data_IF_682130301405
#
_entry.id   IF_682130301405
#
_cell.length_a   1.000
_cell.length_b   1.000
_cell.length_c   1.000
_cell.angle_alpha   90.00
_cell.angle_beta   90.00
_cell.angle_gamma   90.00
#
_symmetry.space_group_name_H-M   'P 1'
#
loop_
_entity.id
_entity.type
_entity.pdbx_description
1 polymer ?
#
# COMPACT_ATOMS: atom_id res chain seq x y z
N UNK A 1 25.09 -3.43 19.54
CA UNK A 1 24.14 -4.35 18.96
C UNK A 1 23.97 -4.43 17.68
N UNK A 2 23.61 -5.38 17.04
CA UNK A 2 23.23 -5.55 15.79
C UNK A 2 21.67 -5.91 15.72
N UNK A 3 21.24 -4.96 14.83
CA UNK A 3 19.57 -4.78 14.98
C UNK A 3 19.12 -5.96 13.39
N UNK A 4 18.19 -6.74 14.01
CA UNK A 4 17.73 -7.75 12.60
C UNK A 4 16.72 -7.09 12.44
N UNK A 5 16.59 -7.61 10.74
CA UNK A 5 15.38 -6.50 10.07
C UNK A 5 14.80 -7.85 9.37
N UNK A 6 13.32 -8.18 10.28
CA UNK A 6 12.88 -9.01 8.86
C UNK A 6 11.67 -8.36 7.59
N UNK A 7 12.27 -9.61 6.93
CA UNK A 7 11.88 -9.16 5.51
C UNK A 7 11.05 -10.35 4.82
N UNK A 8 10.15 -10.14 3.79
CA UNK A 8 9.54 -11.12 3.06
C UNK A 8 11.25 -11.44 1.95
N UNK A 9 11.49 -12.71 0.68
CA UNK A 9 12.09 -13.12 -0.16
C UNK A 9 11.48 -12.16 -1.49
N UNK A 10 10.51 -11.46 -1.54
CA UNK A 10 10.45 -10.49 -2.69
C UNK A 10 11.07 -9.85 -3.49
N UNK A 11 11.49 -9.62 -4.71
CA UNK A 11 12.50 -8.23 -4.78
C UNK A 11 12.27 -7.22 -4.41
N UNK A 12 10.86 -6.72 -4.76
CA UNK A 12 10.41 -5.85 -3.62
C UNK A 12 10.56 -5.46 -2.42
N UNK A 13 10.26 -6.68 -1.58
CA UNK A 13 10.25 -6.18 -0.19
C UNK A 13 11.67 -6.59 0.21
N UNK A 14 12.46 -7.00 -0.29
CA UNK A 14 14.13 -6.82 -0.23
C UNK A 14 14.29 -5.29 -0.13
N UNK A 15 14.28 -5.04 -1.37
CA UNK A 15 14.77 -3.93 -2.22
C UNK A 15 14.47 -2.57 -0.94
N UNK A 16 13.03 -2.44 -0.46
CA UNK A 16 12.29 -1.88 0.16
C UNK A 16 12.68 -1.62 1.88
N UNK A 17 13.51 -3.31 2.13
CA UNK A 17 13.59 -3.51 3.63
C UNK A 17 15.59 -2.94 3.53
N UNK A 18 16.10 -3.39 2.83
CA UNK A 18 17.79 -3.17 2.46
C UNK A 18 17.69 -1.21 2.43
N UNK A 19 16.59 -0.50 1.47
CA UNK A 19 16.49 0.93 2.44
C UNK A 19 16.40 1.49 3.43
N UNK A 20 15.45 0.94 4.21
CA UNK A 20 15.38 1.27 5.33
C UNK A 20 15.89 1.00 6.11
N UNK A 21 16.65 -0.25 6.19
CA UNK A 21 17.57 -0.69 6.95
C UNK A 21 19.03 0.09 7.10
N UNK A 22 19.36 0.44 5.60
CA UNK A 22 20.61 1.48 5.88
C UNK A 22 20.37 3.01 6.18
N UNK A 23 19.04 3.26 6.10
CA UNK A 23 18.58 4.58 6.75
C UNK A 23 18.62 4.36 8.19
N UNK A 24 17.97 3.20 8.69
CA UNK A 24 18.46 2.89 10.33
C UNK A 24 19.53 2.90 11.05
N UNK A 25 20.65 1.97 10.24
CA UNK A 25 22.07 2.16 10.51
C UNK A 25 22.77 3.52 10.35
N UNK A 26 22.28 4.38 9.63
CA UNK A 26 23.12 5.54 9.31
C UNK A 26 22.59 6.63 10.65
N UNK A 27 20.84 6.51 11.04
CA UNK A 27 20.36 7.07 12.17
C UNK A 27 21.10 7.11 13.35
N UNK A 28 20.81 5.45 13.43
CA UNK A 28 21.27 4.65 14.91
C UNK A 28 22.73 4.16 15.21
N UNK A 29 23.26 4.25 13.93
CA UNK A 29 25.04 4.33 14.28
C UNK A 29 25.36 2.51 15.23
N UNK A 30 24.50 1.71 14.41
CA UNK A 30 25.06 0.41 14.61
C UNK A 30 24.72 -0.12 13.30
N UNK A 31 25.21 -1.96 13.54
CA UNK A 31 24.79 -2.55 12.32
C UNK A 31 23.32 -3.05 12.45
N UNK A 32 23.33 -3.45 11.11
CA UNK A 32 21.97 -3.71 10.25
C UNK A 32 22.05 -5.68 9.77
N UNK A 33 20.89 -6.11 10.33
CA UNK A 33 21.08 -7.75 9.65
C UNK A 33 19.62 -8.15 9.05
N UNK A 34 19.74 -8.56 7.55
CA UNK A 34 18.22 -8.95 7.20
C UNK A 34 18.24 -9.97 7.37
N UNK A 35 16.99 -10.46 8.43
CA UNK A 35 16.58 -11.64 8.29
C UNK A 35 15.35 -12.02 7.32
N UNK A 36 15.80 -12.98 7.00
CA UNK A 36 14.59 -13.80 5.53
C UNK A 36 13.68 -14.33 6.60
N UNK A 37 12.05 -14.00 6.43
CA UNK A 37 11.05 -15.03 7.16
C UNK A 37 10.32 -15.47 6.08
N UNK A 38 10.44 -16.87 6.14
CA UNK A 38 9.90 -17.77 5.22
C UNK A 38 7.74 -17.68 5.28
N UNK A 39 6.92 -17.09 4.59
CA UNK A 39 6.14 -17.03 4.68
C UNK A 39 5.23 -18.14 3.55
N UNK A 40 3.83 -18.73 4.34
CA UNK A 40 3.13 -19.69 3.45
C UNK A 40 2.49 -19.29 1.77
N UNK A 41 2.86 -17.82 2.01
CA UNK A 41 1.87 -17.13 0.53
C UNK A 41 3.06 -16.83 -0.16
N UNK A 42 4.94 -17.29 0.09
CA UNK A 42 5.49 -17.78 -0.92
C UNK A 42 5.42 -19.02 -1.43
N UNK A 43 5.08 -19.52 -0.94
CA UNK A 43 4.75 -21.15 -1.09
C UNK A 43 3.77 -21.82 -1.74
N UNK A 44 2.76 -20.98 -1.76
CA UNK A 44 1.23 -21.24 -2.15
C UNK A 44 0.67 -20.77 -3.65
N UNK A 45 0.29 -21.47 -4.59
CA UNK A 45 0.33 -20.39 -5.80
C UNK A 45 -1.63 -20.08 -5.97
N UNK A 46 -1.96 -20.58 -4.89
CA UNK A 46 -3.72 -20.20 -4.86
C UNK A 46 -4.07 -18.82 -5.26
N UNK A 47 -5.40 -18.53 -5.37
CA UNK A 47 -6.28 -16.88 -5.01
C UNK A 47 -5.65 -16.47 -3.80
N UNK A 48 -5.46 -15.36 -3.80
CA UNK A 48 -5.13 -14.63 -2.46
C UNK A 48 -6.60 -14.60 -1.22
N UNK A 49 -7.67 -14.39 -2.50
CA UNK A 49 -8.98 -14.34 -1.82
C UNK A 49 -9.17 -15.54 -0.73
N UNK A 50 -8.91 -16.78 -1.63
CA UNK A 50 -9.60 -18.37 -0.58
C UNK A 50 -7.91 -18.30 0.20
N UNK A 51 -7.31 -17.86 0.14
CA UNK A 51 -5.97 -17.84 1.36
C UNK A 51 -5.56 -16.85 2.46
N UNK A 52 -6.88 -16.11 2.65
CA UNK A 52 -6.85 -15.06 3.96
C UNK A 52 -6.52 -14.01 3.62
N UNK A 53 -6.36 -13.87 2.38
CA UNK A 53 -5.52 -12.10 1.86
C UNK A 53 -4.02 -11.82 2.26
N UNK A 54 -3.99 -11.01 1.93
CA UNK A 54 -2.81 -9.84 2.58
C UNK A 54 -2.45 -10.07 3.73
N UNK A 55 -3.36 -11.05 4.93
CA UNK A 55 -3.14 -10.78 6.20
C UNK A 55 -1.92 -12.05 6.71
N UNK A 56 -1.67 -12.91 5.71
CA UNK A 56 -1.10 -14.67 5.61
C UNK A 56 0.54 -13.51 5.23
N UNK A 57 1.02 -12.62 5.14
CA UNK A 57 2.23 -12.37 4.46
C UNK A 57 2.55 -11.43 5.78
N UNK A 58 1.87 -10.67 6.29
CA UNK A 58 1.69 -9.54 7.83
C UNK A 58 1.98 -11.26 9.38
N UNK A 59 1.42 -12.12 9.43
CA UNK A 59 1.15 -12.89 10.30
C UNK A 59 2.70 -13.22 10.46
N UNK A 60 3.19 -13.64 9.16
CA UNK A 60 4.35 -14.55 9.42
C UNK A 60 5.51 -13.48 9.86
N UNK A 61 5.55 -12.60 9.73
CA UNK A 61 6.52 -11.19 9.87
C UNK A 61 6.35 -10.87 12.04
N UNK A 62 4.88 -10.41 11.86
CA UNK A 62 4.47 -10.60 13.41
C UNK A 62 4.56 -11.45 14.28
N UNK A 63 4.54 -13.02 14.09
CA UNK A 63 4.91 -14.12 14.59
C UNK A 63 6.72 -13.84 14.84
N UNK A 64 7.23 -13.34 13.96
CA UNK A 64 8.68 -13.30 13.83
C UNK A 64 9.06 -12.47 15.04
N UNK A 65 8.15 -11.16 15.18
CA UNK A 65 9.03 -10.26 16.06
C UNK A 65 8.72 -10.59 17.26
N UNK A 66 7.23 -11.29 17.79
CA UNK A 66 6.80 -12.17 18.79
C UNK A 66 7.97 -12.75 19.59
N UNK A 67 8.26 -13.78 18.24
CA UNK A 67 9.32 -14.69 18.57
C UNK A 67 10.36 -14.47 19.39
N UNK A 68 11.06 -12.73 18.76
CA UNK A 68 12.56 -12.11 18.84
C UNK A 68 13.19 -13.19 18.02
N UNK A 69 12.67 -13.34 16.94
CA UNK A 69 13.31 -13.61 15.52
C UNK A 69 14.19 -12.53 15.10
N UNK A 70 13.40 -11.36 14.79
CA UNK A 70 14.10 -10.23 14.59
C UNK A 70 13.18 -9.25 15.21
N UNK A 71 14.35 -7.58 15.67
CA UNK A 71 14.07 -6.77 16.32
C UNK A 71 12.92 -6.13 15.64
N UNK A 72 12.49 -5.54 13.83
CA UNK A 72 11.99 -4.86 13.36
C UNK A 72 11.42 -5.65 11.97
N UNK A 73 10.05 -5.47 11.63
CA UNK A 73 9.77 -5.56 10.11
C UNK A 73 9.44 -4.80 9.77
N UNK A 74 9.50 -4.49 7.89
CA UNK A 74 9.22 -3.47 7.17
C UNK A 74 7.82 -4.38 6.48
N UNK A 75 7.19 -3.11 6.58
CA UNK A 75 5.66 -3.18 5.04
C UNK A 75 5.57 -2.23 4.48
N UNK A 76 5.09 -3.14 3.48
CA UNK A 76 4.03 -1.60 2.47
C UNK A 76 2.88 -1.54 3.40
N UNK A 77 2.61 -0.30 3.83
CA UNK A 77 1.59 0.06 4.85
C UNK A 77 0.45 -0.62 4.50
N UNK A 78 0.06 -0.16 3.10
CA UNK A 78 -0.95 -0.74 2.69
C UNK A 78 -1.89 -2.19 2.72
N UNK A 79 -0.76 -3.06 2.94
CA UNK A 79 -1.03 -4.69 3.27
C UNK A 79 -0.77 -4.71 5.08
N UNK A 80 -0.97 -3.67 5.39
CA UNK A 80 -1.05 -4.00 6.97
C UNK A 80 -2.10 -4.26 7.43
N UNK A 81 -2.96 -5.06 8.04
CA UNK A 81 -4.51 -4.74 8.94
C UNK A 81 -4.77 -3.22 9.38
N UNK A 82 -5.54 -2.57 9.47
CA UNK A 82 -5.89 -1.67 10.30
C UNK A 82 -6.13 -1.29 11.71
N UNK A 83 -6.44 -3.31 12.10
CA UNK A 83 -6.67 -3.63 13.53
C UNK A 83 -5.13 -3.72 13.99
N UNK A 84 -5.56 -3.27 15.68
CA UNK A 84 -4.21 -3.20 16.37
C UNK A 84 -3.42 -4.68 16.46
N UNK A 85 -1.93 -5.07 16.61
CA UNK A 85 -1.64 -6.31 16.90
C UNK A 85 -1.26 -6.21 18.08
N UNK A 86 -1.07 -7.62 19.00
CA UNK A 86 -1.42 -7.18 20.47
C UNK A 86 0.04 -7.49 20.56
N UNK A 87 0.69 -6.86 21.22
CA UNK A 87 2.21 -7.18 22.22
C UNK A 87 3.30 -6.23 20.62
N UNK A 88 2.64 -5.81 19.93
CA UNK A 88 3.22 -5.02 18.78
C UNK A 88 2.85 -3.23 18.34
N UNK A 89 3.73 -2.30 17.91
CA UNK A 89 3.41 -1.19 17.20
C UNK A 89 3.86 -0.93 16.39
N UNK A 90 3.32 -0.02 15.64
CA UNK A 90 4.03 0.59 14.55
C UNK A 90 4.45 1.63 14.62
N UNK A 91 6.07 1.50 15.02
CA UNK A 91 7.06 2.25 15.43
C UNK A 91 7.66 3.58 14.77
N UNK A 92 7.35 3.30 13.20
CA UNK A 92 7.27 4.64 12.85
C UNK A 92 6.97 4.15 10.99
N UNK A 93 6.87 5.36 10.18
CA UNK A 93 6.29 5.24 8.92
C UNK A 93 7.14 6.55 8.32
N UNK A 94 8.31 6.22 7.66
CA UNK A 94 9.27 6.74 6.98
C UNK A 94 8.15 7.97 6.30
N UNK A 95 9.06 8.93 5.36
CA UNK A 95 8.51 9.66 4.54
C UNK A 95 7.94 9.22 3.53
N UNK A 96 6.65 9.45 3.16
CA UNK A 96 5.86 8.82 2.02
C UNK A 96 6.63 9.40 0.59
N UNK A 97 6.46 8.49 -0.38
CA UNK A 97 6.41 8.24 -1.90
C UNK A 97 5.50 8.52 -2.87
N UNK A 98 5.78 8.86 -3.80
CA UNK A 98 5.16 9.07 -4.73
C UNK A 98 3.55 8.08 -4.18
N UNK A 99 2.09 9.15 -4.30
CA UNK A 99 0.56 7.59 -3.76
C UNK A 99 0.08 7.18 -5.04
N UNK A 100 0.03 7.87 -5.94
CA UNK A 100 -0.74 7.45 -7.08
C UNK A 100 0.10 5.89 -8.10
N UNK A 101 -0.91 5.19 -8.38
CA UNK A 101 -1.18 4.28 -9.69
C UNK A 101 -0.88 4.97 -10.95
N UNK A 102 0.13 3.97 -11.70
CA UNK A 102 0.49 3.99 -12.63
C UNK A 102 0.38 3.13 -13.78
N UNK A 103 -0.24 3.93 -15.09
CA UNK A 103 -0.75 2.41 -16.20
C UNK A 103 0.64 2.36 -16.95
N UNK A 104 0.98 1.04 -17.21
CA UNK A 104 2.23 0.51 -18.06
C UNK A 104 1.62 -0.10 -18.77
N UNK A 105 1.73 0.79 -20.44
CA UNK A 105 1.06 0.41 -21.66
C UNK A 105 2.07 0.33 -22.68
N UNK A 106 1.68 -0.97 -23.48
CA UNK A 106 2.03 -1.51 -24.94
C UNK A 106 2.29 -0.13 -25.60
N UNK A 107 3.82 0.47 -26.31
CA UNK A 107 3.56 1.94 -27.21
C UNK A 107 3.50 3.16 -26.68
N UNK A 108 3.61 2.92 -25.40
CA UNK A 108 3.82 4.35 -24.60
C UNK A 108 2.44 5.20 -24.32
N UNK A 109 1.18 3.70 -25.11
CA UNK A 109 -0.29 4.73 -24.73
C UNK A 109 -0.98 5.61 -22.95
N UNK A 110 -1.68 6.06 -23.11
CA UNK A 110 -1.51 6.67 -22.37
C UNK A 110 -3.56 5.74 -21.60
N UNK A 111 -4.17 6.34 -20.46
CA UNK A 111 -5.34 5.78 -20.42
C UNK A 111 -6.65 6.01 -21.69
N UNK A 112 -6.83 7.60 -22.29
CA UNK A 112 -7.55 7.97 -22.66
C UNK A 112 -7.34 7.51 -24.25
N UNK A 113 -6.05 6.72 -24.58
CA UNK A 113 -5.64 7.04 -25.97
C UNK A 113 -5.68 5.03 -26.11
N UNK A 114 -5.94 4.28 -24.76
CA UNK A 114 -6.53 2.97 -25.46
C UNK A 114 -7.16 2.56 -25.90
N UNK A 115 -7.10 1.51 -27.27
CA UNK A 115 -8.54 1.31 -27.87
C UNK A 115 -9.44 0.58 -26.77
N UNK A 116 -11.11 0.67 -27.35
CA UNK A 116 -11.80 0.21 -26.85
C UNK A 116 -11.62 -1.23 -27.00
N UNK A 117 -12.36 -1.85 -25.73
CA UNK A 117 -11.90 -3.65 -25.73
C UNK A 117 -10.87 -3.51 -25.38
N UNK A 118 -9.57 -2.94 -24.69
CA UNK A 118 -7.90 -3.22 -24.40
C UNK A 118 -8.11 -3.50 -23.12
N UNK A 119 -7.12 -4.65 -23.09
CA UNK A 119 -7.29 -5.53 -21.69
C UNK A 119 -6.43 -5.33 -21.04
N UNK A 120 -6.84 -4.62 -19.51
CA UNK A 120 -6.23 -3.93 -18.79
C UNK A 120 -5.96 -4.74 -17.55
N UNK A 121 -4.77 -5.18 -16.94
CA UNK A 121 -4.30 -5.94 -16.16
C UNK A 121 -4.51 -5.32 -14.67
N UNK A 122 -5.21 -5.89 -13.44
CA UNK A 122 -4.76 -5.34 -12.54
C UNK A 122 -5.96 -6.80 -10.98
N UNK A 123 -5.08 -6.72 -10.20
CA UNK A 123 -5.49 -8.02 -9.15
C UNK A 123 -6.61 -7.06 -8.08
N UNK A 124 -6.76 -5.68 -8.15
CA UNK A 124 -7.00 -4.77 -7.36
C UNK A 124 -8.26 -4.48 -7.49
N UNK A 125 -9.34 -4.71 -6.70
CA UNK A 125 -10.84 -4.39 -6.70
C UNK A 125 -10.87 -3.07 -6.95
N UNK A 126 -10.33 -1.99 -5.83
CA UNK A 126 -10.36 -0.76 -6.02
C UNK A 126 -9.89 -0.22 -7.50
N UNK A 127 -8.87 -0.90 -7.98
CA UNK A 127 -8.49 -0.33 -9.25
C UNK A 127 -9.52 -0.55 -10.87
N UNK A 128 -9.56 -1.74 -10.42
CA UNK A 128 -10.42 -2.54 -11.42
C UNK A 128 -12.02 -1.55 -11.23
N UNK A 129 -12.68 -1.23 -10.01
CA UNK A 129 -13.83 -0.30 -9.98
C UNK A 129 -13.71 1.15 -10.67
N UNK A 130 -12.69 1.63 -10.44
CA UNK A 130 -12.28 2.84 -10.64
C UNK A 130 -11.82 2.93 -12.32
N UNK A 131 -11.26 1.85 -12.88
CA UNK A 131 -10.66 1.99 -14.12
C UNK A 131 -12.23 1.54 -15.16
N UNK A 132 -12.88 1.32 -14.54
CA UNK A 132 -14.54 0.64 -15.05
C UNK A 132 -15.33 2.12 -15.16
N UNK A 133 -15.58 3.07 -13.93
CA UNK A 133 -16.14 4.24 -14.23
C UNK A 133 -15.43 5.00 -14.95
N UNK A 134 -13.83 5.00 -14.99
CA UNK A 134 -13.57 6.23 -16.24
C UNK A 134 -13.81 6.08 -17.30
N UNK A 135 -13.63 4.35 -17.71
CA UNK A 135 -13.50 3.95 -19.40
C UNK A 135 -14.31 2.61 -19.59
N UNK A 136 -15.53 2.38 -19.17
CA UNK A 136 -16.58 1.38 -19.18
C UNK A 136 -16.15 0.40 -20.49
N UNK A 137 -15.50 0.93 -21.49
CA UNK A 137 -15.35 0.05 -22.98
C UNK A 137 -13.89 -0.74 -23.00
N UNK A 138 -13.16 -0.83 -21.66
CA UNK A 138 -12.40 -1.62 -21.44
C UNK A 138 -12.50 -2.75 -21.04
N UNK A 139 -11.49 -3.96 -21.23
CA UNK A 139 -11.86 -5.60 -20.40
C UNK A 139 -10.77 -5.43 -19.22
N UNK A 140 -11.13 -5.05 -17.82
CA UNK A 140 -10.31 -5.37 -16.88
C UNK A 140 -9.64 -6.88 -16.46
N UNK A 141 -9.02 -7.14 -16.85
CA UNK A 141 -8.66 -8.61 -16.11
C UNK A 141 -7.94 -8.85 -14.93
N UNK A 142 -8.56 -9.80 -14.41
CA UNK A 142 -7.61 -10.21 -12.94
C UNK A 142 -6.12 -10.91 -13.23
N UNK A 143 -4.90 -10.16 -12.54
CA UNK A 143 -4.02 -10.51 -12.52
C UNK A 143 -3.16 -10.85 -11.45
N UNK A 144 -2.23 -11.75 -11.19
CA UNK A 144 -1.22 -12.34 -10.06
C UNK A 144 0.05 -12.50 -10.39
N UNK A 145 0.54 -11.86 -9.52
CA UNK A 145 1.95 -12.51 -9.25
C UNK A 145 2.80 -11.06 -8.93
N UNK A 146 4.09 -11.40 -9.10
CA UNK A 146 5.22 -10.00 -8.56
C UNK A 146 5.18 -8.79 -9.95
N UNK A 147 5.33 -7.58 -9.40
CA UNK A 147 5.81 -6.43 -10.40
C UNK A 147 6.18 -6.99 -11.71
N UNK A 148 7.31 -8.06 -11.85
CA UNK A 148 7.96 -7.97 -13.12
C UNK A 148 7.15 -9.31 -13.64
N UNK A 149 6.74 -9.81 -12.88
CA UNK A 149 5.49 -11.03 -13.67
C UNK A 149 4.54 -10.27 -14.58
N UNK A 150 3.45 -9.51 -13.49
CA UNK A 150 2.77 -8.35 -14.28
C UNK A 150 3.12 -7.88 -15.44
N UNK A 151 4.23 -6.88 -15.49
CA UNK A 151 4.79 -6.13 -16.21
C UNK A 151 5.45 -7.21 -17.68
N UNK A 152 5.41 -8.27 -17.03
CA UNK A 152 5.90 -9.12 -18.68
C UNK A 152 4.88 -9.95 -19.58
N UNK A 153 2.94 -9.35 -18.89
CA UNK A 153 2.32 -9.49 -19.65
C UNK A 153 2.10 -8.93 -20.81
N UNK A 154 2.90 -7.35 -20.49
CA UNK A 154 2.42 -6.81 -21.65
C UNK A 154 3.91 -6.35 -22.54
N UNK A 155 3.34 -6.53 -24.00
CA UNK A 155 4.14 -6.68 -25.04
C UNK A 155 5.05 -5.16 -24.94
N UNK A 156 6.33 -5.46 -25.38
CA UNK A 156 7.43 -3.64 -25.78
C UNK A 156 7.88 -3.11 -24.57
N UNK A 157 7.10 -3.47 -23.41
CA UNK A 157 7.70 -2.57 -21.99
C UNK A 157 9.32 -2.89 -21.96
N UNK A 158 9.95 -1.71 -21.75
CA UNK A 158 11.40 -1.96 -21.46
C UNK A 158 12.10 -3.15 -20.26
N UNK A 159 13.01 -3.84 -20.57
CA UNK A 159 13.03 -5.09 -19.46
C UNK A 159 12.41 -5.93 -19.91
N UNK A 160 11.30 -6.42 -20.62
CA UNK A 160 10.98 -7.41 -21.31
C UNK A 160 11.47 -8.22 -21.99
N UNK A 161 12.35 -8.96 -21.88
CA UNK A 161 12.81 -9.84 -22.89
C UNK A 161 11.74 -10.86 -23.54
N UNK A 162 10.74 -10.88 -23.75
CA UNK A 162 9.55 -12.28 -24.35
C UNK A 162 9.30 -10.66 -25.45
N UNK A 163 10.08 -11.87 -26.50
CA UNK A 163 9.67 -10.97 -27.86
C UNK A 163 9.27 -12.31 -28.82
N UNK A 164 9.29 -13.22 -28.16
CA UNK A 164 7.92 -14.44 -28.71
C UNK A 164 6.70 -14.82 -27.96
N UNK A 165 5.61 -14.20 -28.63
CA UNK A 165 3.83 -14.37 -28.13
C UNK A 165 4.38 -16.23 -28.45
N UNK A 166 4.04 -16.76 -26.40
CA UNK A 166 3.72 -18.07 -26.36
C UNK A 166 1.99 -17.72 -26.31
N UNK A 167 1.29 -18.86 -26.60
CA UNK A 167 -0.36 -19.13 -26.57
C UNK A 167 -0.27 -19.10 -24.91
N UNK A 168 -1.11 -18.44 -24.41
CA UNK A 168 -1.61 -19.02 -23.08
C UNK A 168 -0.85 -18.26 -22.04
N UNK A 169 0.27 -17.58 -21.85
CA UNK A 169 0.84 -17.32 -20.85
C UNK A 169 2.02 -15.97 -20.78
N UNK A 170 2.33 -15.06 -21.87
CA UNK A 170 2.71 -13.81 -21.91
C UNK A 170 2.06 -12.73 -23.28
N UNK A 171 2.10 -11.70 -22.81
CA UNK A 171 2.04 -10.74 -23.83
C UNK A 171 0.89 -10.97 -24.10
N UNK A 172 -0.78 -10.68 -23.32
CA UNK A 172 -1.85 -10.92 -23.65
C UNK A 172 -2.68 -9.59 -23.32
N UNK A 173 -2.10 -8.72 -22.42
CA UNK A 173 -2.60 -7.36 -22.19
C UNK A 173 -1.85 -6.00 -23.24
N UNK A 174 -2.87 -5.00 -23.04
CA UNK A 174 -2.66 -3.93 -23.38
C UNK A 174 -1.81 -3.24 -22.86
N UNK A 175 -2.38 -3.51 -21.22
CA UNK A 175 -1.20 -2.52 -20.62
C UNK A 175 -1.70 -3.08 -18.69
N UNK A 176 -0.90 -2.70 -18.15
CA UNK A 176 -1.00 -3.42 -16.18
C UNK A 176 -1.36 -2.03 -15.55
N UNK A 177 -2.14 -1.87 -14.23
CA UNK A 177 -2.01 -0.86 -13.45
C UNK A 177 -1.34 -0.99 -12.04
N UNK A 178 -0.43 -0.54 -12.17
CA UNK A 178 0.66 -0.72 -10.33
C UNK A 178 0.33 0.50 -9.68
N UNK A 179 1.10 0.79 -8.43
CA UNK A 179 1.48 1.86 -7.65
C UNK A 179 2.88 1.99 -8.25
N UNK A 180 3.24 3.56 -8.47
CA UNK A 180 4.71 4.35 -8.91
C UNK A 180 5.30 3.87 -7.40
N UNK A 181 4.95 4.00 -6.48
CA UNK A 181 5.61 3.43 -5.53
C UNK A 181 6.64 2.34 -5.11
N UNK A 182 5.90 1.40 -5.99
CA UNK A 182 6.49 0.11 -5.84
C UNK A 182 7.68 -0.30 -7.46
N UNK A 183 7.33 0.71 -8.63
CA UNK A 183 7.96 0.54 -9.43
C UNK A 183 9.73 1.19 -9.29
N UNK A 184 9.37 2.52 -8.38
CA UNK A 184 10.15 3.82 -8.47
C UNK A 184 11.51 2.97 -7.43
N UNK A 185 10.80 1.82 -6.19
CA UNK A 185 11.78 1.20 -5.52
C UNK A 185 12.36 -0.23 -5.85
N UNK A 186 12.13 -0.82 -7.55
CA UNK A 186 12.62 -1.68 -8.27
C UNK A 186 13.33 -0.81 -9.23
N UNK A 187 13.64 0.55 -9.35
CA UNK A 187 13.93 1.07 -10.55
C UNK A 187 13.33 0.76 -11.91
N UNK A 188 12.23 0.88 -11.84
CA UNK A 188 11.41 -0.06 -13.20
C UNK A 188 9.87 1.60 -13.19
N UNK A 189 10.64 2.87 -12.84
CA UNK A 189 9.76 3.92 -13.90
C UNK A 189 9.89 4.14 -15.42
N UNK A 190 10.97 3.48 -15.76
CA UNK A 190 11.17 3.46 -16.93
C UNK A 190 9.76 2.62 -17.93
N UNK A 191 9.15 1.87 -17.33
CA UNK A 191 8.05 1.18 -17.48
C UNK A 191 6.18 2.13 -17.74
N UNK A 192 6.83 3.07 -17.04
CA UNK A 192 5.28 3.92 -16.99
C UNK A 192 5.21 4.85 -18.12
N UNK A 193 3.98 4.34 -18.58
CA UNK A 193 3.31 5.59 -19.91
C UNK A 193 2.85 6.31 -19.44
N UNK A 194 1.92 6.71 -17.91
CA UNK A 194 0.83 7.86 -17.42
C UNK A 194 1.00 7.35 -16.19
N UNK A 195 0.94 7.96 -15.23
CA UNK A 195 0.64 8.79 -13.93
C UNK A 195 -0.97 8.91 -14.06
N UNK A 196 -1.62 8.13 -12.74
CA UNK A 196 -2.97 8.58 -12.87
C UNK A 196 -3.17 9.52 -11.74
N UNK A 197 -3.58 10.54 -12.27
CA UNK A 197 -3.81 11.82 -10.98
C UNK A 197 -5.11 11.05 -10.10
N UNK A 198 -4.89 11.93 -8.74
CA UNK A 198 -5.86 11.21 -8.03
C UNK A 198 -7.47 11.53 -8.33
N UNK A 199 -7.68 12.49 -8.86
CA UNK A 199 -9.31 12.49 -9.44
C UNK A 199 -9.53 11.63 -10.09
N UNK A 200 -8.53 10.44 -11.27
CA UNK A 200 -9.02 9.69 -12.46
C UNK A 200 -8.99 8.48 -11.46
N UNK A 201 -7.70 7.99 -10.04
CA UNK A 201 -7.74 7.25 -9.56
C UNK A 201 -7.67 7.36 -7.93
N UNK A 202 -8.18 7.03 -7.08
CA UNK A 202 -7.97 7.45 -5.53
C UNK A 202 -6.58 6.44 -5.03
N UNK A 203 -5.67 6.54 -4.65
CA UNK A 203 -5.06 5.43 -4.16
C UNK A 203 -5.71 4.65 -3.21
N UNK A 204 -5.07 3.36 -2.94
CA UNK A 204 -5.13 2.23 -1.16
C UNK A 204 -4.83 3.37 -0.02
N UNK A 205 -5.46 3.33 0.99
CA UNK A 205 -4.79 3.59 2.18
C UNK A 205 -3.50 2.88 2.39
N UNK A 206 -2.87 3.92 2.83
CA UNK A 206 -1.03 3.79 2.97
C UNK A 206 -0.27 3.41 1.69
N UNK A 207 -1.00 3.67 0.61
CA UNK A 207 0.30 3.17 -0.87
C UNK A 207 1.21 4.46 -0.68
N UNK A 208 2.36 4.39 -1.24
CA UNK A 208 3.50 4.89 -1.10
C UNK A 208 4.33 4.54 0.44
N UNK A 209 3.50 4.34 1.48
CA UNK A 209 4.30 4.53 2.58
C UNK A 209 4.38 2.76 3.42
N UNK A 210 5.62 3.21 3.88
CA UNK A 210 6.36 1.79 4.23
C UNK A 210 5.59 1.81 6.01
N UNK A 211 5.70 0.74 6.55
CA UNK A 211 5.37 0.88 7.93
C UNK A 211 6.64 -0.49 8.49
N UNK A 212 7.18 0.18 10.07
CA UNK A 212 7.81 -0.30 10.42
C UNK A 212 7.36 -0.68 11.84
N UNK A 213 7.29 -1.62 12.39
CA UNK A 213 6.91 -2.65 13.58
C UNK A 213 7.87 -3.30 13.93
N UNK A 214 7.61 -3.22 15.74
CA UNK A 214 8.56 -3.40 16.37
C UNK A 214 7.64 -3.91 17.79
N UNK A 215 8.44 -4.91 18.54
CA UNK A 215 7.76 -5.33 19.87
C UNK A 215 7.29 -4.06 20.51
N UNK A 216 5.58 -3.70 21.41
CA UNK A 216 5.42 -2.58 21.92
C UNK A 216 6.69 -2.35 22.98
N UNK A 217 7.24 -3.40 23.57
CA UNK A 217 8.76 -3.06 24.78
C UNK A 217 9.54 -2.42 24.23
N UNK A 218 10.16 -2.38 22.64
CA UNK A 218 10.89 -1.69 21.91
C UNK A 218 10.40 -0.75 21.50
N UNK A 219 9.41 -0.11 21.69
CA UNK A 219 8.97 1.20 20.51
C UNK A 219 9.03 2.06 21.03
N UNK A 220 9.32 3.12 20.44
CA UNK A 220 10.10 4.85 20.88
C UNK A 220 8.41 5.14 21.11
N UNK A 221 9.05 5.46 22.69
CA UNK A 221 7.77 6.85 23.55
C UNK A 221 6.97 7.76 22.96
N UNK A 222 5.73 7.49 22.85
CA UNK A 222 4.86 8.27 22.00
C UNK A 222 4.91 10.31 22.23
N UNK A 223 4.58 10.41 21.31
CA UNK A 223 4.62 12.29 20.99
C UNK A 223 4.21 12.72 22.63
N UNK A 224 5.03 13.54 23.26
CA UNK A 224 4.42 14.06 24.32
C UNK A 224 4.20 13.35 25.78
N UNK A 225 5.31 12.11 25.87
CA UNK A 225 5.80 11.64 27.00
C UNK A 225 6.65 11.97 27.79
N UNK A 226 6.65 12.02 28.67
CA UNK A 226 7.86 13.21 29.62
C UNK A 226 9.19 12.48 29.11
N UNK A 227 9.19 10.99 29.19
CA UNK A 227 10.70 10.34 29.28
C UNK A 227 10.88 10.23 27.70
N UNK A 228 12.01 10.51 27.43
CA UNK A 228 12.96 10.31 25.86
C UNK A 228 13.84 9.03 25.95
N UNK A 229 13.58 7.86 25.40
CA UNK A 229 14.12 6.71 25.39
C UNK A 229 15.41 6.76 25.42
N UNK A 230 16.07 5.99 26.17
CA UNK A 230 17.31 6.08 25.90
C UNK A 230 18.13 4.60 25.23
N UNK A 231 16.79 4.11 24.58
CA UNK A 231 17.39 2.78 23.79
C UNK A 231 17.61 3.62 22.34
N UNK A 232 18.64 2.88 22.07
CA UNK A 232 18.91 4.11 20.64
C UNK A 232 18.34 2.90 19.53
N UNK A 233 17.73 2.22 19.36
CA UNK A 233 17.05 1.66 18.56
C UNK A 233 15.53 2.55 18.16
N UNK A 234 14.89 2.35 19.69
CA UNK A 234 13.94 3.86 19.69
C UNK A 234 13.97 4.94 19.20
N UNK A 235 15.13 5.76 19.30
CA UNK A 235 15.76 7.01 18.85
C UNK A 235 15.60 7.08 17.95
N UNK A 236 16.17 5.80 17.17
CA UNK A 236 16.40 5.94 15.45
C UNK A 236 15.03 5.43 14.65
N UNK A 237 14.24 4.89 15.62
CA UNK A 237 12.58 4.62 15.10
C UNK A 237 11.90 5.93 15.02
N UNK A 238 12.09 6.54 16.03
CA UNK A 238 11.51 7.97 16.56
C UNK A 238 11.82 8.82 15.15
N UNK A 239 13.50 8.82 14.90
CA UNK A 239 13.69 9.54 13.53
C UNK A 239 13.56 9.47 12.61
N UNK A 240 12.99 8.13 12.12
CA UNK A 240 12.65 7.88 10.83
C UNK A 240 11.13 8.33 10.86
N UNK A 241 10.51 8.72 11.98
CA UNK A 241 8.97 8.81 11.56
C UNK A 241 8.79 10.09 11.55
N UNK A 242 8.04 10.29 10.25
CA UNK A 242 8.04 11.41 9.66
C UNK A 242 6.36 12.00 10.16
N UNK A 243 6.25 12.81 10.85
CA UNK A 243 4.69 13.29 11.25
C UNK A 243 3.55 13.55 10.50
N UNK A 244 4.20 13.81 9.00
CA UNK A 244 3.10 14.34 8.20
C UNK A 244 2.71 12.89 6.86
N UNK A 245 3.33 12.24 7.33
CA UNK A 245 2.77 10.71 6.97
C UNK A 245 2.54 10.11 8.17
N UNK A 246 2.67 10.21 8.87
CA UNK A 246 1.87 9.59 10.18
C UNK A 246 0.57 9.83 10.62
N UNK A 247 0.02 11.74 10.42
CA UNK A 247 -0.96 12.04 9.89
C UNK A 247 -1.86 10.96 9.25
N UNK A 248 -1.24 11.93 8.00
CA UNK A 248 -1.91 11.23 6.80
C UNK A 248 -2.55 9.84 6.64
N UNK A 249 -1.84 8.89 7.32
CA UNK A 249 -1.70 7.23 7.19
C UNK A 249 -2.58 6.93 8.29
N UNK A 250 -2.62 7.86 9.44
CA UNK A 250 -3.84 7.48 10.31
C UNK A 250 -5.34 8.00 10.23
N UNK A 251 -5.10 8.76 9.37
CA UNK A 251 -6.53 9.45 8.76
C UNK A 251 -7.32 7.99 7.61
N UNK A 252 -6.17 7.70 7.04
CA UNK A 252 -6.86 7.00 6.01
C UNK A 252 -6.88 5.41 6.26
N UNK A 253 -6.20 5.08 7.26
CA UNK A 253 -6.61 3.72 8.09
C UNK A 253 -7.64 3.89 9.21
N UNK A 254 -7.99 4.55 9.92
CA UNK A 254 -9.00 5.00 10.44
C UNK A 254 -10.24 5.30 9.70
N UNK A 255 -10.45 5.48 8.59
CA UNK A 255 -11.10 5.80 7.60
C UNK A 255 -11.62 4.27 7.03
N UNK A 256 -10.63 3.17 6.48
CA UNK A 256 -10.58 2.21 6.79
C UNK A 256 -11.57 1.06 7.43
N UNK A 257 -10.97 1.43 8.53
CA UNK A 257 -11.23 0.66 10.22
C UNK A 257 -12.97 0.63 10.49
N UNK A 258 -13.10 2.12 10.32
CA UNK A 258 -14.67 2.76 10.42
C UNK A 258 -15.85 1.91 9.42
N UNK A 259 -15.14 1.87 8.13
CA UNK A 259 -15.72 1.29 6.91
C UNK A 259 -16.22 0.11 7.02
N UNK A 260 -15.13 -0.61 8.00
CA UNK A 260 -15.19 -2.54 8.43
C UNK A 260 -14.72 -2.97 6.78
N UNK A 261 -13.75 -1.80 6.07
CA UNK A 261 -13.59 -2.01 4.80
C UNK A 261 -12.13 -3.27 4.66
N UNK A 262 -12.51 -4.70 4.09
CA UNK A 262 -11.59 -5.53 3.89
C UNK A 262 -10.40 -5.33 2.66
N UNK A 263 -9.39 -6.08 2.21
CA UNK A 263 -8.25 -6.12 1.58
C UNK A 263 -9.06 -5.96 0.19
N UNK A 264 -10.15 -6.48 0.11
CA UNK A 264 -11.23 -6.85 -1.40
C UNK A 264 -11.98 -5.73 -1.61
N UNK A 265 -12.41 -4.64 -0.62
CA UNK A 265 -13.23 -4.02 -0.91
C UNK A 265 -12.66 -2.50 -1.74
N UNK A 266 -13.40 -2.44 -3.03
CA UNK A 266 -13.44 -1.27 -3.70
C UNK A 266 -13.18 0.07 -3.08
N UNK A 267 -12.20 0.59 -2.37
CA UNK A 267 -12.09 1.84 -1.50
C UNK A 267 -10.65 2.41 -1.39
N UNK A 268 -10.63 3.82 -2.27
CA UNK A 268 -9.67 4.40 -2.37
C UNK A 268 -9.51 5.54 -1.19
N UNK A 269 -8.32 5.76 -0.67
CA UNK A 269 -8.34 6.91 0.08
C UNK A 269 -6.85 7.63 0.54
N UNK A 270 -6.95 8.85 0.00
CA UNK A 270 -5.49 9.70 0.25
C UNK A 270 -5.57 10.85 1.21
N UNK A 271 -4.89 10.97 1.98
CA UNK A 271 -4.54 12.00 2.68
C UNK A 271 -3.31 12.95 3.22
N UNK A 272 -3.27 14.10 3.18
CA UNK A 272 -1.72 14.97 2.96
C UNK A 272 -2.21 16.28 3.84
N UNK A 273 -0.96 16.23 4.65
CA UNK A 273 -0.72 17.42 5.19
C UNK A 273 -0.47 18.79 3.91
N UNK A 274 -1.12 19.81 4.21
CA UNK A 274 -0.89 20.96 3.68
C UNK A 274 -1.06 22.63 4.74
N UNK A 275 0.27 23.03 4.79
CA UNK A 275 0.03 24.21 5.59
C UNK A 275 -0.35 23.68 7.18
N UNK A 276 -1.78 24.28 7.90
CA UNK A 276 -2.00 23.70 9.25
C UNK A 276 -3.10 23.01 8.83
N UNK A 277 -3.25 22.42 8.26
CA UNK A 277 -4.27 21.83 8.17
C UNK A 277 -3.96 20.00 7.11
N UNK A 278 -5.15 19.11 7.31
CA UNK A 278 -4.77 17.59 7.47
C UNK A 278 -6.03 17.57 6.26
N UNK A 279 -5.95 17.35 4.72
CA UNK A 279 -7.27 16.93 4.17
C UNK A 279 -6.94 15.45 4.04
N UNK A 280 -8.04 14.95 3.97
CA UNK A 280 -8.48 13.54 3.62
C UNK A 280 -9.53 13.38 2.28
N UNK A 281 -9.90 12.25 1.52
CA UNK A 281 -10.16 12.34 0.30
C UNK A 281 -10.68 10.96 0.56
N UNK A 282 -11.86 10.53 -0.01
CA UNK A 282 -12.35 9.21 -0.15
C UNK A 282 -13.01 8.72 -1.40
N UNK A 283 -13.38 7.43 -1.63
CA UNK A 283 -14.50 7.02 -2.92
C UNK A 283 -14.63 5.65 -2.72
N UNK A 284 -15.68 5.08 -2.58
CA UNK A 284 -15.97 3.74 -2.53
C UNK A 284 -17.05 3.61 -3.92
N UNK A 285 -16.54 2.56 -4.50
CA UNK A 285 -17.37 2.43 -6.03
C UNK A 285 -17.65 0.62 -5.73
N UNK A 286 -19.10 1.13 -6.84
CA UNK A 286 -19.52 -0.55 -7.17
C UNK A 286 -18.76 -1.34 -7.80
N UNK A 287 -18.49 -2.47 -7.78
CA UNK A 287 -17.11 -3.35 -8.33
C UNK A 287 -17.07 -3.01 -9.84
N UNK A 288 -18.85 -3.47 -10.70
CA UNK A 288 -18.73 -2.76 -11.79
C UNK A 288 -18.51 -1.48 -12.51
N UNK A 289 -18.02 -0.72 -11.44
CA UNK A 289 -17.49 0.94 -11.93
C UNK A 289 -19.09 1.58 -12.45
N UNK A 290 -20.44 0.95 -12.42
CA UNK A 290 -21.23 1.68 -12.46
C UNK A 290 -21.91 2.74 -11.74
N UNK A 291 -21.42 2.51 -10.15
CA UNK A 291 -21.57 3.79 -9.21
C UNK A 291 -20.38 4.22 -8.43
N UNK A 292 -20.25 5.30 -7.48
CA UNK A 292 -19.74 5.48 -6.58
C UNK A 292 -20.26 6.87 -5.64
N UNK A 293 -19.44 6.64 -4.60
CA UNK A 293 -19.97 7.41 -3.68
C UNK A 293 -18.08 8.10 -3.49
N UNK A 294 -17.92 9.56 -3.44
CA UNK A 294 -16.63 10.13 -2.87
C UNK A 294 -17.11 11.38 -2.19
N UNK A 295 -16.23 11.67 -1.25
CA UNK A 295 -16.71 12.63 -0.44
C UNK A 295 -14.65 13.31 0.27
N UNK A 296 -14.56 14.50 0.99
CA UNK A 296 -13.37 14.93 1.15
C UNK A 296 -13.73 15.84 2.37
N UNK A 297 -12.96 16.02 3.05
CA UNK A 297 -12.91 16.79 4.81
C UNK A 297 -11.68 17.14 4.94
N UNK A 298 -11.81 18.34 5.63
CA UNK A 298 -10.49 18.43 6.21
C UNK A 298 -10.31 19.08 7.93
N UNK A 299 -9.39 19.27 8.82
CA UNK A 299 -9.02 19.36 9.39
C UNK A 299 -8.04 20.23 10.10
N UNK A 300 -7.55 21.09 11.15
CA UNK A 300 -6.74 22.01 11.50
C UNK A 300 -6.33 20.86 12.76
N UNK A 301 -6.80 20.00 13.09
CA UNK A 301 -6.20 19.11 14.62
C UNK A 301 -5.31 18.50 13.90
N UNK A 302 -3.89 18.84 13.46
CA UNK A 302 -2.86 17.98 13.56
C UNK A 302 -2.25 17.00 14.32
N UNK A 303 -3.12 16.10 14.87
CA UNK A 303 -2.90 15.36 16.13
C UNK A 303 -3.43 13.54 15.62
N UNK A 304 -2.38 13.01 16.11
CA UNK A 304 -2.77 11.50 15.51
C UNK A 304 -4.81 11.37 16.08
N UNK A 305 -5.34 11.75 16.84
CA UNK A 305 -6.63 11.84 17.41
C UNK A 305 -7.33 12.70 16.53
N UNK A 306 -6.93 14.10 16.15
CA UNK A 306 -7.50 14.77 14.82
C UNK A 306 -7.70 13.90 13.57
N UNK A 307 -6.91 13.31 13.22
CA UNK A 307 -6.84 12.42 11.92
C UNK A 307 -7.26 11.42 12.10
N UNK A 308 -7.47 10.52 13.28
CA UNK A 308 -8.28 9.37 13.52
C UNK A 308 -9.58 9.90 13.30
N UNK A 309 -10.60 11.22 13.95
CA UNK A 309 -11.53 11.48 14.28
C UNK A 309 -12.15 12.40 12.64
N UNK A 310 -10.96 12.67 12.18
CA UNK A 310 -11.45 12.97 10.94
C UNK A 310 -11.75 12.10 9.52
N UNK A 311 -11.09 10.30 10.25
CA UNK A 311 -10.96 9.56 8.98
C UNK A 311 -12.40 8.93 9.84
N UNK A 312 -12.58 8.75 10.90
CA UNK A 312 -13.81 8.59 11.47
C UNK A 312 -15.15 9.24 10.37
N UNK A 313 -15.00 10.48 10.57
CA UNK A 313 -16.07 11.68 10.29
C UNK A 313 -16.57 11.54 8.57
N UNK A 314 -15.40 11.21 8.17
CA UNK A 314 -15.63 11.00 6.79
C UNK A 314 -16.25 9.27 6.13
N UNK A 315 -15.84 8.60 6.75
CA UNK A 315 -16.71 7.13 6.47
C UNK A 315 -17.90 7.43 6.91
N UNK A 316 -18.05 7.96 8.55
CA UNK A 316 -19.44 8.19 8.32
C UNK A 316 -20.59 9.01 7.71
N UNK A 317 -19.52 9.93 6.84
CA UNK A 317 -20.61 10.45 5.53
C UNK A 317 -21.00 9.66 4.23
N UNK A 318 -19.96 8.86 3.99
CA UNK A 318 -19.62 7.98 2.97
C UNK A 318 -21.15 7.01 3.26
N UNK A 319 -20.92 6.21 4.22
CA UNK A 319 -21.94 5.54 4.56
C UNK A 319 -23.40 6.35 4.54
N UNK A 320 -23.34 7.29 5.25
CA UNK A 320 -24.90 8.30 4.74
C UNK A 320 -25.46 8.31 3.71
N UNK A 321 -24.18 8.69 2.69
CA UNK A 321 -24.83 8.52 1.21
C UNK A 321 -24.36 7.18 0.29
N UNK A 322 -25.22 6.12 1.08
CA UNK A 322 -25.15 5.13 0.70
C UNK A 322 -23.98 4.02 0.08
N UNK A 323 -22.96 4.24 0.79
CA UNK A 323 -21.52 3.36 0.35
C UNK A 323 -21.66 1.89 0.55
N UNK A 324 -22.55 1.67 1.48
CA UNK A 324 -22.68 0.32 1.66
C UNK A 324 -23.68 -0.59 1.07
N UNK A 325 -24.44 0.36 0.47
CA UNK A 325 -25.44 -0.27 -0.38
C UNK A 325 -24.68 -0.62 -2.04
N UNK A 326 -23.85 0.29 -2.57
CA UNK A 326 -23.13 0.13 -3.68
C UNK A 326 -21.84 -0.83 -3.73
N UNK A 327 -21.71 -1.58 -2.17
CA UNK A 327 -20.33 -2.72 -2.33
C UNK A 327 -20.46 -3.20 -1.20
N UNK A 328 -19.84 -4.32 -1.12
CA UNK A 328 -19.77 -5.02 -0.06
C UNK A 328 -17.95 -4.67 0.56
N UNK A 329 -18.27 -3.72 1.31
CA UNK A 329 -17.40 -3.57 2.47
C UNK A 329 -16.67 -4.17 3.20
N UNK A 330 -16.73 -5.34 3.49
CA UNK A 330 -16.04 -6.46 4.58
C UNK A 330 -15.98 -7.65 3.54
N UNK A 331 -15.85 -7.28 2.22
CA UNK A 331 -15.35 -8.32 1.14
C UNK A 331 -13.74 -8.41 1.38
N UNK A 332 -13.09 -9.64 1.78
CA UNK A 332 -12.00 -10.42 2.64
C UNK A 332 -11.13 -11.13 0.95
#
# INVERSE_FOLDING_TARGET
MTVRIGTRASKLALTQTQQTADQLAAVGGFPVELVHIRTDGDVLTGSLSQMGGTGVFVAALRDALLRNECDVAIHSLKDLPTGAAVGLSLAATPRRVDVRDVLCARDGLKLADLPAGARVGTGSPRRAAQLRAARPDLEIIDIRGNVDTRLGRVPGLPGNAVTDVVPGKSCDLDAVVLAAAGLERISRLDTVSEFLETDVMLPAAGQGSLAIECRTADAPPRPGSAEGSKDVLAQALSALDDPDTRLAVTAERALLARLEAGCAAPVGAYAFCKGSMLYLEAVVCAVDGTASVRDKRATDGLTEVGATLLGIELAEVLLAAGAADIADLQAS
#
